data_IF_600496511080
#
_entry.id   IF_600496511080
#
_cell.length_a   1.000
_cell.length_b   1.000
_cell.length_c   1.000
_cell.angle_alpha   90.00
_cell.angle_beta   90.00
_cell.angle_gamma   90.00
#
_symmetry.space_group_name_H-M   'P 1'
#
loop_
_entity.id
_entity.type
_entity.pdbx_description
1 polymer ?
#
# COMPACT_ATOMS: atom_id res chain seq x y z
N UNK A 1 -19.51 -22.52 -12.03
CA UNK A 1 -18.35 -22.33 -11.14
C UNK A 1 -17.53 -20.88 -12.15
N UNK A 2 -16.78 -20.06 -11.26
CA UNK A 2 -16.42 -18.91 -11.57
C UNK A 2 -15.90 -18.61 -12.58
N UNK A 3 -15.70 -18.86 -14.09
CA UNK A 3 -14.41 -18.61 -14.90
C UNK A 3 -14.27 -16.94 -14.72
N UNK A 4 -13.16 -16.85 -15.03
CA UNK A 4 -12.67 -14.87 -14.64
C UNK A 4 -13.43 -14.27 -15.81
N UNK A 5 -13.60 -13.54 -14.89
CA UNK A 5 -13.83 -11.84 -15.95
C UNK A 5 -12.29 -11.57 -16.05
N UNK A 6 -12.41 -10.62 -17.70
CA UNK A 6 -11.18 -10.07 -17.89
C UNK A 6 -10.94 -8.84 -17.20
N UNK A 7 -9.82 -8.79 -16.41
CA UNK A 7 -9.66 -7.68 -15.44
C UNK A 7 -9.59 -6.30 -15.97
N UNK A 8 -9.57 -6.12 -18.08
CA UNK A 8 -10.01 -4.89 -18.49
C UNK A 8 -10.43 -4.08 -18.11
N UNK A 9 -11.40 -4.35 -17.35
CA UNK A 9 -13.02 -3.60 -16.58
C UNK A 9 -12.05 -3.11 -15.44
N UNK A 10 -11.07 -3.33 -14.62
CA UNK A 10 -10.86 -3.13 -13.36
C UNK A 10 -10.36 -1.26 -13.86
N UNK A 11 -9.35 -1.29 -15.18
CA UNK A 11 -8.88 -0.16 -15.84
C UNK A 11 -9.62 0.62 -16.33
N UNK A 12 -11.29 0.67 -16.86
CA UNK A 12 -12.09 1.59 -17.27
C UNK A 12 -11.55 2.94 -16.18
N UNK A 13 -12.06 3.76 -16.63
CA UNK A 13 -12.11 5.10 -15.67
C UNK A 13 -13.62 5.95 -15.57
N UNK A 14 -14.41 5.13 -16.85
CA UNK A 14 -15.79 5.58 -16.30
C UNK A 14 -16.69 4.82 -15.53
N UNK A 15 -17.00 3.58 -14.91
CA UNK A 15 -17.14 3.13 -13.93
C UNK A 15 -16.96 3.23 -12.75
N UNK A 16 -17.89 4.58 -12.55
CA UNK A 16 -18.12 5.41 -11.09
C UNK A 16 -18.65 4.06 -10.17
N UNK A 17 -17.37 3.74 -9.07
CA UNK A 17 -17.90 2.72 -8.53
C UNK A 17 -18.94 2.97 -7.29
N UNK A 18 -20.11 2.82 -7.53
CA UNK A 18 -21.61 3.16 -6.78
C UNK A 18 -21.68 2.68 -5.33
N UNK A 19 -20.61 1.51 -5.01
CA UNK A 19 -20.57 0.88 -3.91
C UNK A 19 -19.82 1.52 -2.29
N UNK A 20 -20.62 1.47 -1.59
CA UNK A 20 -20.46 2.19 -0.30
C UNK A 20 -19.81 1.09 0.53
N UNK A 21 -18.36 1.31 0.14
CA UNK A 21 -17.28 0.45 0.47
C UNK A 21 -17.14 0.51 2.27
N UNK A 22 -18.13 -0.41 3.01
CA UNK A 22 -17.43 -0.04 4.30
C UNK A 22 -15.92 -0.43 4.73
N UNK A 23 -15.20 0.90 4.54
CA UNK A 23 -13.82 0.30 5.37
C UNK A 23 -13.81 -0.15 6.50
N UNK A 24 -12.90 -0.88 7.43
CA UNK A 24 -12.52 -1.36 8.86
C UNK A 24 -11.52 -0.45 9.08
N UNK A 25 -11.93 0.14 10.63
CA UNK A 25 -11.01 1.08 10.79
C UNK A 25 -9.69 0.91 10.82
N UNK A 26 -8.57 2.53 10.38
CA UNK A 26 -7.22 1.83 9.91
C UNK A 26 -6.57 1.41 11.77
N UNK A 27 -5.34 0.67 10.73
CA UNK A 27 -4.89 -0.26 12.14
C UNK A 27 -3.48 0.55 12.44
N UNK A 28 -3.32 0.93 13.84
CA UNK A 28 -2.09 1.36 14.20
C UNK A 28 -0.81 0.24 14.48
N UNK A 29 0.06 0.07 13.65
CA UNK A 29 1.30 -0.55 14.44
C UNK A 29 2.37 -0.13 14.98
N UNK A 30 3.03 -0.45 16.15
CA UNK A 30 3.95 0.37 16.55
C UNK A 30 5.23 -0.82 17.58
N UNK A 31 6.65 -0.60 17.02
CA UNK A 31 7.57 -1.16 17.58
C UNK A 31 7.66 -1.31 18.83
N UNK A 32 8.26 -2.61 19.24
CA UNK A 32 8.69 -3.00 20.73
C UNK A 32 9.64 -1.47 21.41
N UNK A 33 8.51 -0.70 22.37
CA UNK A 33 9.90 0.35 23.54
C UNK A 33 9.56 -0.48 24.32
N UNK A 34 10.05 -1.76 25.00
CA UNK A 34 10.36 -2.07 26.06
C UNK A 34 9.54 -2.31 27.22
N UNK A 35 8.65 -1.50 27.90
CA UNK A 35 7.86 -1.80 29.23
C UNK A 35 6.73 -2.36 28.76
N UNK A 36 6.07 -2.93 30.25
CA UNK A 36 4.93 -3.35 29.95
C UNK A 36 3.94 -2.38 30.06
N UNK A 37 4.02 -1.08 30.38
CA UNK A 37 3.50 -0.34 30.33
C UNK A 37 2.49 0.17 28.69
N UNK A 38 3.70 0.19 28.11
CA UNK A 38 3.58 0.63 26.42
C UNK A 38 2.64 -0.65 26.20
N UNK A 39 3.27 -1.94 26.20
CA UNK A 39 2.36 -3.16 26.28
C UNK A 39 0.59 -3.00 26.23
N UNK A 40 0.48 -2.66 28.01
CA UNK A 40 -1.01 -2.34 27.90
C UNK A 40 -1.58 -1.14 27.45
N UNK A 41 -0.84 0.05 27.11
CA UNK A 41 -1.53 0.80 26.28
C UNK A 41 -1.79 1.22 24.91
N UNK A 42 -0.80 -0.44 24.21
CA UNK A 42 -1.37 -1.16 22.99
C UNK A 42 -2.26 -1.34 23.03
N UNK A 43 -2.64 -2.34 23.77
CA UNK A 43 -3.93 -3.33 23.75
C UNK A 43 -5.29 -2.83 24.54
N UNK A 44 -4.94 -1.35 25.56
CA UNK A 44 -5.87 -0.83 25.64
C UNK A 44 -6.69 0.14 24.21
N UNK A 45 -5.81 0.40 23.04
CA UNK A 45 -6.44 1.14 22.07
C UNK A 45 -6.58 0.16 20.47
N UNK A 46 -6.53 -1.23 20.96
CA UNK A 46 -6.83 -1.81 19.47
C UNK A 46 -5.57 -1.69 18.93
N UNK A 47 -4.35 -1.89 19.36
CA UNK A 47 -2.95 -1.92 18.29
C UNK A 47 -2.27 -2.43 17.79
N UNK A 48 -1.34 -2.88 17.03
CA UNK A 48 -0.89 -4.37 16.66
C UNK A 48 0.48 -4.02 16.86
N UNK A 49 2.07 -5.36 17.25
CA UNK A 49 2.72 -4.66 16.95
C UNK A 49 3.58 -4.60 15.96
N UNK A 50 4.77 -3.94 15.74
CA UNK A 50 5.44 -4.21 14.48
C UNK A 50 6.83 -4.99 14.86
N UNK A 51 6.88 -6.07 14.15
CA UNK A 51 8.17 -7.00 14.80
C UNK A 51 9.21 -6.78 13.97
N UNK A 52 9.95 -6.21 13.77
CA UNK A 52 11.48 -6.00 12.61
C UNK A 52 12.09 -7.29 12.67
N UNK A 53 13.10 -7.73 11.58
CA UNK A 53 13.74 -8.91 11.44
C UNK A 53 14.86 -8.38 11.86
N UNK A 54 15.67 -7.11 12.31
CA UNK A 54 16.68 -6.67 12.78
C UNK A 54 16.49 -6.24 14.37
N UNK A 55 15.27 -7.31 15.41
CA UNK A 55 15.33 -6.76 16.63
C UNK A 55 14.94 -8.21 17.08
N UNK A 56 13.78 -7.84 18.19
CA UNK A 56 13.51 -9.55 19.07
C UNK A 56 12.19 -9.78 18.36
N UNK A 57 12.46 -11.48 17.99
CA UNK A 57 10.88 -11.76 17.35
C UNK A 57 10.14 -12.36 18.06
N UNK A 58 9.68 -11.09 19.42
CA UNK A 58 8.64 -11.46 20.08
C UNK A 58 7.29 -11.34 19.91
N UNK A 59 6.49 -11.51 20.15
CA UNK A 59 4.84 -11.17 19.81
C UNK A 59 4.40 -11.10 20.99
N UNK A 60 4.58 -11.28 22.06
CA UNK A 60 3.75 -11.00 23.08
C UNK A 60 2.44 -11.45 23.20
N UNK A 61 1.96 -12.10 22.33
CA UNK A 61 0.62 -12.64 22.57
C UNK A 61 -0.71 -11.78 21.82
N UNK A 62 0.64 -10.30 20.93
CA UNK A 62 -0.37 -9.86 20.11
C UNK A 62 -0.43 -10.04 19.02
N UNK A 63 -1.56 -9.57 17.92
CA UNK A 63 -1.79 -9.33 16.60
C UNK A 63 -0.45 -8.25 16.12
N UNK A 64 0.17 -9.00 15.05
CA UNK A 64 1.23 -8.34 14.32
C UNK A 64 1.83 -8.29 12.60
N UNK A 65 2.56 -7.11 12.84
CA UNK A 65 3.03 -7.45 11.28
C UNK A 65 4.60 -7.89 11.22
N UNK A 66 5.45 -8.02 9.97
CA UNK A 66 6.64 -7.99 10.02
C UNK A 66 7.43 -7.20 9.16
N UNK A 67 8.01 -6.36 10.02
CA UNK A 67 8.85 -5.39 9.38
C UNK A 67 10.22 -6.04 8.67
N UNK A 68 10.51 -5.86 7.62
CA UNK A 68 11.82 -6.15 6.79
C UNK A 68 13.40 -5.74 7.49
N UNK A 69 13.29 -4.44 8.53
CA UNK A 69 14.56 -4.15 8.76
C UNK A 69 15.32 -2.77 8.19
N UNK A 70 15.14 -2.54 6.48
CA UNK A 70 15.90 -2.03 5.86
C UNK A 70 16.09 -0.71 6.33
N UNK A 71 14.75 -0.21 6.82
CA UNK A 71 14.89 1.55 7.25
C UNK A 71 16.41 1.52 8.74
N UNK A 72 16.21 0.38 9.15
CA UNK A 72 17.50 0.22 10.13
C UNK A 72 18.15 0.30 9.61
N UNK A 73 18.66 -0.68 8.62
CA UNK A 73 20.04 -0.89 8.12
C UNK A 73 20.48 0.64 7.17
N UNK A 74 19.39 0.94 6.74
CA UNK A 74 19.89 2.22 6.00
C UNK A 74 19.86 3.29 6.80
N UNK A 75 19.34 3.64 7.78
CA UNK A 75 19.72 4.74 9.03
C UNK A 75 21.17 4.53 9.61
N UNK A 76 22.04 3.32 9.40
CA UNK A 76 23.48 3.30 9.69
C UNK A 76 24.11 2.89 8.79
N UNK A 77 24.29 2.81 7.32
CA UNK A 77 24.77 2.65 6.41
C UNK A 77 24.94 1.34 6.52
N UNK A 78 24.12 0.48 6.94
CA UNK A 78 24.29 -0.88 6.82
C UNK A 78 23.90 -1.44 5.55
N UNK A 79 24.58 -2.70 4.95
CA UNK A 79 23.47 -3.21 3.96
C UNK A 79 22.34 -3.81 4.58
N UNK A 80 21.45 -4.25 3.81
CA UNK A 80 20.32 -5.30 3.83
C UNK A 80 20.78 -6.90 4.48
N UNK A 81 19.73 -6.92 5.54
CA UNK A 81 20.13 -8.35 6.39
C UNK A 81 19.28 -9.31 5.68
N UNK A 82 19.82 -10.11 4.51
CA UNK A 82 18.86 -10.85 3.83
C UNK A 82 18.53 -12.17 4.94
N UNK A 83 19.83 -12.28 6.11
CA UNK A 83 19.69 -13.45 6.72
C UNK A 83 18.66 -13.43 8.21
N UNK A 84 18.61 -12.07 8.75
CA UNK A 84 17.90 -11.70 9.54
C UNK A 84 16.49 -12.04 9.21
N UNK A 85 16.48 -11.58 7.81
CA UNK A 85 14.95 -11.50 7.44
C UNK A 85 13.97 -12.35 7.47
N UNK A 86 15.03 -13.59 6.30
CA UNK A 86 14.80 -14.97 6.24
C UNK A 86 14.53 -15.77 7.30
N UNK A 87 15.36 -15.78 8.67
CA UNK A 87 15.05 -16.37 9.96
C UNK A 87 13.94 -15.90 10.74
N UNK A 88 13.49 -14.70 10.77
CA UNK A 88 12.24 -13.63 10.35
C UNK A 88 10.81 -14.59 9.88
N UNK A 89 10.69 -14.45 8.56
CA UNK A 89 9.72 -14.93 7.69
C UNK A 89 9.36 -16.51 7.77
N UNK A 90 10.82 -17.48 8.36
CA UNK A 90 10.56 -18.37 9.22
C UNK A 90 9.98 -18.42 10.54
N UNK A 91 10.27 -17.84 11.49
CA UNK A 91 9.49 -18.17 12.28
C UNK A 91 8.20 -17.17 12.71
N UNK A 92 7.63 -16.27 11.96
CA UNK A 92 7.16 -14.76 12.11
C UNK A 92 5.89 -15.14 10.67
N UNK A 93 6.57 -15.08 9.49
CA UNK A 93 5.66 -14.85 8.29
C UNK A 93 4.44 -15.67 8.69
N UNK A 94 3.82 -16.91 8.04
CA UNK A 94 2.49 -17.33 8.74
C UNK A 94 1.88 -16.81 9.07
N UNK A 95 1.82 -16.12 10.45
CA UNK A 95 1.11 -15.74 11.75
C UNK A 95 1.16 -14.09 11.36
N UNK A 96 1.48 -13.58 10.73
CA UNK A 96 1.80 -12.02 10.29
C UNK A 96 0.47 -11.61 9.39
N UNK A 97 -0.32 -10.66 10.14
CA UNK A 97 -0.96 -9.87 9.69
C UNK A 97 -0.81 -9.17 8.17
N UNK A 98 0.33 -8.77 8.08
CA UNK A 98 1.31 -9.37 6.28
C UNK A 98 2.97 -8.98 6.93
N UNK A 99 4.13 -9.35 5.88
CA UNK A 99 5.10 -8.81 5.82
C UNK A 99 5.53 -8.08 4.51
N UNK A 100 5.91 -6.76 4.93
CA UNK A 100 6.99 -6.17 3.86
C UNK A 100 7.76 -6.80 3.17
N UNK A 101 7.62 -7.36 1.68
CA UNK A 101 9.30 -7.42 1.13
C UNK A 101 10.49 -6.24 1.18
N UNK A 102 11.74 -7.36 1.65
CA UNK A 102 12.86 -6.39 1.53
C UNK A 102 12.98 -5.10 0.14
N UNK A 103 13.43 -4.08 0.86
CA UNK A 103 13.62 -2.72 0.15
C UNK A 103 14.63 -2.21 0.09
N UNK A 104 15.27 -0.79 -1.01
CA UNK A 104 16.12 -0.17 -0.90
C UNK A 104 15.54 1.50 -0.71
N UNK A 105 15.93 1.70 0.90
CA UNK A 105 14.99 2.75 1.13
C UNK A 105 15.78 4.21 -0.14
N UNK A 106 14.40 4.78 -0.86
CA UNK A 106 14.54 5.66 -1.91
C UNK A 106 15.38 5.18 -2.80
N UNK A 107 15.40 3.85 -3.23
CA UNK A 107 15.78 3.37 -4.26
C UNK A 107 15.76 3.39 -6.00
N UNK A 108 13.86 3.71 -5.68
CA UNK A 108 13.73 3.44 -6.96
C UNK A 108 13.21 2.33 -7.58
N UNK A 109 13.29 2.10 -8.83
CA UNK A 109 12.93 0.83 -9.30
C UNK A 109 14.15 -0.28 -9.05
N UNK A 110 15.56 -0.04 -8.89
CA UNK A 110 16.09 -1.34 -7.56
C UNK A 110 15.46 -1.85 -6.57
N UNK A 111 14.98 -1.17 -5.85
CA UNK A 111 14.18 -1.72 -5.10
C UNK A 111 13.04 -2.41 -5.44
N UNK A 112 11.85 -2.60 -6.18
CA UNK A 112 11.20 -2.99 -7.01
C UNK A 112 12.03 -4.68 -7.53
N UNK A 113 13.03 -4.47 -8.14
CA UNK A 113 13.94 -5.53 -8.79
C UNK A 113 14.01 -6.28 -7.32
N UNK A 114 14.30 -5.82 -5.68
CA UNK A 114 14.66 -6.33 -4.79
C UNK A 114 13.95 -7.15 -3.83
N UNK A 115 12.37 -6.16 -4.50
CA UNK A 115 11.24 -6.94 -3.31
C UNK A 115 10.56 -7.73 -4.65
N UNK A 116 10.64 -7.67 -5.83
CA UNK A 116 10.43 -9.44 -6.51
C UNK A 116 11.07 -10.25 -6.49
N UNK A 117 12.28 -10.25 -6.16
CA UNK A 117 13.07 -11.38 -6.01
C UNK A 117 12.99 -12.15 -4.53
N UNK A 118 12.15 -11.52 -4.15
CA UNK A 118 11.93 -11.97 -2.34
C UNK A 118 10.20 -12.37 -2.64
N UNK A 119 9.51 -11.86 -3.57
CA UNK A 119 8.30 -12.00 -3.98
C UNK A 119 8.17 -13.73 -4.59
N UNK A 120 9.24 -13.77 -5.71
CA UNK A 120 9.42 -15.05 -6.20
C UNK A 120 9.81 -16.27 -5.05
N UNK A 121 10.89 -15.77 -4.18
CA UNK A 121 11.41 -16.64 -3.28
C UNK A 121 10.39 -16.90 -2.08
N UNK A 122 9.09 -15.95 -1.51
CA UNK A 122 8.43 -16.41 -1.11
C UNK A 122 6.99 -17.14 -1.82
N UNK A 123 6.68 -17.45 -2.92
CA UNK A 123 5.24 -17.92 -3.70
C UNK A 123 4.90 -19.13 -2.47
N UNK A 124 3.35 -19.18 -2.82
CA UNK A 124 2.65 -20.03 -1.81
C UNK A 124 2.72 -19.40 -0.51
N UNK A 125 3.34 -18.03 0.17
CA UNK A 125 2.90 -18.25 1.53
C UNK A 125 2.11 -17.69 1.57
N UNK A 126 0.90 -17.91 2.74
CA UNK A 126 -0.34 -17.89 3.57
C UNK A 126 -0.28 -16.47 3.72
N UNK A 127 0.77 -15.81 4.08
CA UNK A 127 0.67 -14.43 4.39
C UNK A 127 0.79 -13.50 3.63
N UNK A 128 0.08 -12.30 3.51
CA UNK A 128 0.33 -11.18 2.60
C UNK A 128 1.15 -10.70 2.49
N UNK A 129 1.70 -10.16 1.43
CA UNK A 129 2.97 -9.87 1.29
C UNK A 129 2.69 -8.30 0.75
N UNK A 130 3.52 -7.09 1.13
CA UNK A 130 3.68 -5.52 0.63
C UNK A 130 4.88 -5.60 0.27
N UNK A 131 4.46 -5.03 -1.65
CA UNK A 131 5.18 -4.62 -2.34
C UNK A 131 6.15 -3.14 -1.54
N UNK A 132 7.13 -2.88 -1.32
CA UNK A 132 7.57 -0.89 -0.36
C UNK A 132 8.20 -0.17 -1.59
N UNK A 133 6.53 0.65 -1.75
CA UNK A 133 6.97 1.36 -3.08
C UNK A 133 7.88 2.63 -2.92
N UNK A 134 8.76 3.20 -3.38
CA UNK A 134 10.42 4.03 -3.29
C UNK A 134 10.10 4.98 -4.02
N UNK A 135 10.41 6.80 -3.85
CA UNK A 135 11.41 7.58 -4.84
C UNK A 135 10.97 6.95 -5.96
N UNK A 136 10.30 7.75 -6.84
CA UNK A 136 10.24 7.49 -8.17
C UNK A 136 9.37 6.52 -8.79
N UNK A 137 9.65 5.54 -8.14
CA UNK A 137 8.44 4.82 -8.80
C UNK A 137 6.76 5.20 -8.82
N UNK A 138 6.17 4.49 -10.28
CA UNK A 138 5.10 4.86 -10.68
C UNK A 138 4.00 4.30 -10.52
N UNK A 139 2.88 4.31 -10.90
CA UNK A 139 1.58 3.42 -10.59
C UNK A 139 1.72 1.83 -11.72
N UNK A 140 2.22 2.24 -12.52
CA UNK A 140 1.97 1.29 -14.00
C UNK A 140 3.53 0.21 -13.48
N UNK A 141 4.38 0.54 -12.87
CA UNK A 141 5.79 -0.36 -12.65
C UNK A 141 4.93 -1.30 -11.54
N UNK A 142 4.01 -0.89 -10.87
CA UNK A 142 3.49 -1.80 -9.84
C UNK A 142 1.89 -2.53 -10.07
N UNK A 143 1.04 -1.96 -10.57
CA UNK A 143 0.24 -1.97 -10.94
C UNK A 143 -0.35 -3.59 -11.06
N UNK A 144 0.09 -4.33 -11.95
CA UNK A 144 0.04 -5.81 -12.76
C UNK A 144 0.88 -6.79 -11.26
N UNK A 145 0.96 -6.35 -10.28
CA UNK A 145 1.29 -7.52 -9.60
C UNK A 145 0.79 -7.08 -8.11
N UNK A 146 -0.12 -6.14 -8.34
CA UNK A 146 -1.23 -6.39 -6.94
C UNK A 146 -1.84 -6.96 -6.83
N UNK A 147 -2.68 -7.36 -5.81
CA UNK A 147 -3.99 -8.16 -5.26
C UNK A 147 -4.04 -8.07 -3.58
N UNK A 148 -5.36 -8.91 -3.59
CA UNK A 148 -5.56 -9.33 -2.22
C UNK A 148 -4.33 -9.71 -1.31
N UNK A 149 -3.90 -10.72 -2.06
CA UNK A 149 -2.46 -11.33 -1.47
C UNK A 149 -1.19 -10.42 -1.34
N UNK A 150 -1.15 -9.20 -2.45
CA UNK A 150 0.69 -8.39 -2.55
C UNK A 150 0.10 -6.99 -2.61
N UNK A 151 -0.04 -6.43 -1.45
CA UNK A 151 -0.36 -5.03 -1.30
C UNK A 151 0.80 -4.30 -1.47
N UNK A 152 0.91 -2.69 -0.66
CA UNK A 152 1.54 -2.06 -1.43
C UNK A 152 1.57 -1.24 0.52
N UNK A 153 3.18 -1.53 0.65
CA UNK A 153 3.99 -0.31 1.41
C UNK A 153 4.67 0.64 1.57
N UNK A 154 3.66 2.26 1.99
CA UNK A 154 4.50 3.17 1.28
C UNK A 154 5.80 3.48 1.74
N UNK A 155 7.07 2.89 1.26
CA UNK A 155 8.38 3.65 1.17
C UNK A 155 8.95 4.98 1.37
N UNK A 156 10.19 4.82 0.83
CA UNK A 156 10.64 6.00 0.25
C UNK A 156 10.90 7.53 1.31
N UNK A 157 10.77 8.53 1.22
CA UNK A 157 11.54 9.83 2.14
C UNK A 157 9.96 10.38 2.48
N UNK A 158 9.96 11.12 3.46
CA UNK A 158 8.40 12.31 4.14
C UNK A 158 7.73 12.81 3.25
N UNK A 159 8.23 12.99 2.67
CA UNK A 159 8.04 14.34 1.28
C UNK A 159 6.87 13.55 0.40
N UNK A 160 7.75 12.45 0.16
CA UNK A 160 7.22 11.14 -1.25
C UNK A 160 5.93 10.74 -0.71
N UNK A 161 6.08 10.48 0.33
CA UNK A 161 5.21 10.01 1.24
C UNK A 161 3.74 10.79 0.96
N UNK A 162 4.08 12.02 1.29
CA UNK A 162 3.19 13.09 1.52
C UNK A 162 2.50 13.51 0.19
N UNK A 163 3.38 13.69 -0.53
CA UNK A 163 2.63 13.94 -2.18
C UNK A 163 2.03 12.96 -2.47
N UNK A 164 2.52 11.56 -2.41
CA UNK A 164 2.04 10.47 -3.76
C UNK A 164 1.14 9.33 -2.53
N UNK A 165 0.70 9.79 -1.28
CA UNK A 165 0.19 8.64 -1.03
C UNK A 165 -1.56 8.64 -1.66
N UNK A 166 -2.20 9.57 -2.26
CA UNK A 166 -3.67 9.54 -2.57
C UNK A 166 -3.39 8.86 -3.93
N UNK A 167 -2.34 8.82 -4.22
CA UNK A 167 -1.78 8.23 -5.82
C UNK A 167 -2.09 7.00 -5.69
N UNK A 168 -0.99 5.97 -4.40
CA UNK A 168 -1.28 4.96 -3.92
C UNK A 168 -2.81 4.27 -3.51
N UNK A 169 -3.22 4.93 -2.60
CA UNK A 169 -4.81 4.97 -2.10
C UNK A 169 -5.67 4.23 -3.54
N UNK A 170 -5.72 5.22 -4.38
CA UNK A 170 -6.82 5.30 -5.55
C UNK A 170 -6.01 3.66 -6.26
N UNK A 171 -4.65 3.35 -6.28
CA UNK A 171 -4.12 2.16 -6.52
C UNK A 171 -4.81 1.18 -6.10
N UNK A 172 -4.61 1.09 -4.53
CA UNK A 172 -5.02 0.21 -4.21
C UNK A 172 -6.46 -0.33 -3.93
N UNK A 173 -7.30 0.92 -4.04
CA UNK A 173 -8.72 0.35 -3.73
C UNK A 173 -9.21 -0.25 -5.49
N UNK A 174 -8.22 0.01 -6.51
CA UNK A 174 -8.71 -0.56 -7.71
C UNK A 174 -8.16 -1.57 -7.93
N UNK A 175 -6.86 -2.58 -7.60
CA UNK A 175 -6.58 -3.48 -7.23
C UNK A 175 -6.95 -4.65 -5.93
N UNK A 176 -7.95 -3.84 -5.27
CA UNK A 176 -8.24 -4.54 -4.17
C UNK A 176 -7.39 -4.96 -2.82
N UNK A 177 -5.98 -4.10 -3.13
CA UNK A 177 -5.50 -4.86 -1.88
C UNK A 177 -5.09 -4.20 -1.03
N UNK A 178 -4.41 -4.85 0.33
CA UNK A 178 -3.65 -3.83 1.27
C UNK A 178 -2.81 -2.79 0.92
N UNK A 179 -3.17 -1.62 2.04
CA UNK A 179 -2.28 -0.46 1.72
C UNK A 179 -2.01 -0.04 3.52
N UNK A 180 -0.20 -0.16 3.47
CA UNK A 180 0.07 0.72 4.90
C UNK A 180 0.97 1.91 4.47
N UNK A 181 1.14 2.65 5.29
CA UNK A 181 1.99 3.74 5.32
C UNK A 181 2.95 3.54 6.48
N UNK A 182 3.89 3.98 5.89
CA UNK A 182 5.64 4.36 6.54
C UNK A 182 5.84 5.06 7.41
N UNK A 183 6.24 4.88 8.62
CA UNK A 183 7.31 5.62 9.93
C UNK A 183 5.89 6.99 9.77
N UNK A 184 4.74 6.45 10.07
CA UNK A 184 3.79 8.02 10.35
C UNK A 184 3.74 8.44 11.73
N UNK A 185 3.87 9.64 11.82
CA UNK A 185 4.98 9.80 13.36
C UNK A 185 4.59 11.66 13.82
N UNK A 186 3.37 11.64 12.50
CA UNK A 186 2.68 13.39 13.35
C UNK A 186 1.21 13.06 13.21
N UNK A 187 0.40 14.02 13.74
CA UNK A 187 -1.23 14.05 13.50
C UNK A 187 -1.33 14.73 12.01
N UNK A 188 -0.54 15.38 10.86
CA UNK A 188 -0.99 15.34 9.85
C UNK A 188 -0.37 14.38 8.93
N UNK A 189 0.51 13.78 8.92
CA UNK A 189 0.93 12.33 8.43
C UNK A 189 -0.57 11.47 8.62
N UNK A 190 -1.18 11.47 10.15
CA UNK A 190 -2.20 10.25 9.85
C UNK A 190 -3.06 10.67 9.13
N UNK A 191 -4.03 11.93 9.18
CA UNK A 191 -4.82 12.71 8.48
C UNK A 191 -4.44 12.45 6.84
N UNK A 192 -3.65 12.38 6.24
CA UNK A 192 -3.11 12.25 4.89
C UNK A 192 -2.97 10.69 4.86
N UNK A 193 -2.28 9.56 5.56
CA UNK A 193 -2.65 8.13 5.78
C UNK A 193 -4.04 7.65 5.72
N UNK A 194 -5.09 8.33 6.65
CA UNK A 194 -6.43 8.11 6.45
C UNK A 194 -7.11 9.08 5.30
N UNK A 195 -6.43 9.77 4.66
CA UNK A 195 -7.42 10.28 3.55
C UNK A 195 -7.08 9.35 2.19
N UNK A 196 -5.97 9.10 2.57
CA UNK A 196 -5.27 7.78 1.25
C UNK A 196 -6.04 6.38 1.41
N UNK A 197 -7.33 6.50 1.86
CA UNK A 197 -7.84 5.01 2.68
C UNK A 197 -7.15 4.01 2.61
N UNK A 198 -6.00 4.36 3.67
CA UNK A 198 -4.97 3.23 4.21
C UNK A 198 -5.49 2.37 5.28
N UNK A 199 -4.98 0.84 5.04
CA UNK A 199 -5.53 0.29 6.05
C UNK A 199 -4.79 -0.01 7.55
N UNK A 200 -3.74 0.50 7.17
CA UNK A 200 -2.75 0.62 8.23
C UNK A 200 -1.42 1.69 8.02
N UNK A 201 -1.00 1.48 9.26
CA UNK A 201 0.52 2.58 9.40
C UNK A 201 1.42 2.16 10.52
N UNK A 202 2.28 2.28 10.42
CA UNK A 202 3.62 2.32 11.65
C UNK A 202 4.19 3.55 12.01
N UNK A 203 4.98 3.57 13.67
CA UNK A 203 5.35 4.67 13.82
C UNK A 203 6.05 4.62 15.10
N UNK A 204 7.34 5.73 16.09
CA UNK A 204 7.43 5.28 17.00
C UNK A 204 7.05 6.83 17.90
N UNK A 205 6.46 7.24 17.54
CA UNK A 205 5.66 8.56 18.01
C UNK A 205 4.42 8.38 19.05
N UNK A 206 3.43 7.06 18.87
CA UNK A 206 2.28 7.06 18.36
C UNK A 206 1.29 6.61 19.39
N UNK A 207 2.09 5.96 20.80
CA UNK A 207 1.31 6.00 22.24
C UNK A 207 0.76 7.62 22.04
N UNK A 208 1.19 8.94 21.63
CA UNK A 208 0.73 10.36 21.97
C UNK A 208 -0.43 10.18 21.31
N UNK A 209 -1.05 9.31 19.89
CA UNK A 209 -1.80 9.53 18.82
C UNK A 209 -3.23 8.70 19.28
N UNK A 210 -3.03 7.72 19.90
CA UNK A 210 -4.12 6.87 20.16
C UNK A 210 -5.28 7.10 20.29
N UNK A 211 -5.64 8.39 20.93
CA UNK A 211 -6.88 9.43 21.46
C UNK A 211 -7.29 9.67 19.88
N UNK A 212 -6.86 9.50 18.97
CA UNK A 212 -7.01 10.70 17.98
C UNK A 212 -7.49 9.95 16.37
N UNK A 213 -7.43 8.45 16.50
CA UNK A 213 -7.41 7.89 15.72
C UNK A 213 -9.21 7.59 15.43
N UNK A 214 -9.42 7.25 16.28
CA UNK A 214 -11.11 7.25 16.60
C UNK A 214 -12.34 7.87 15.89
N UNK A 215 -11.56 9.39 16.07
CA UNK A 215 -11.72 10.40 15.49
C UNK A 215 -11.79 11.23 14.05
N UNK A 216 -10.38 10.83 13.79
CA UNK A 216 -9.87 10.83 12.04
C UNK A 216 -10.42 9.49 11.11
N UNK A 217 -10.31 8.62 11.42
CA UNK A 217 -11.13 7.38 11.08
C UNK A 217 -12.35 7.42 10.94
N UNK A 218 -13.10 8.34 11.55
CA UNK A 218 -14.80 8.59 11.44
C UNK A 218 -15.30 9.72 10.21
N UNK A 219 -14.19 10.86 10.45
CA UNK A 219 -14.06 11.82 9.96
C UNK A 219 -13.62 11.27 8.56
N UNK A 220 -13.01 10.56 8.15
CA UNK A 220 -12.60 10.16 7.13
C UNK A 220 -13.57 9.03 5.99
N UNK A 221 -14.64 8.29 7.03
CA UNK A 221 -15.80 7.82 6.70
C UNK A 221 -16.84 8.11 6.37
N UNK A 222 -16.88 9.53 7.55
CA UNK A 222 -18.02 10.30 7.02
C UNK A 222 -17.63 11.53 5.53
N UNK A 223 -16.57 11.71 5.38
CA UNK A 223 -16.15 12.17 4.15
C UNK A 223 -16.76 10.71 2.90
N UNK A 224 -16.27 10.28 2.84
CA UNK A 224 -16.87 8.95 2.18
C UNK A 224 -18.39 8.62 2.03
N UNK A 225 -19.12 9.37 2.41
CA UNK A 225 -20.55 9.42 1.93
C UNK A 225 -20.69 10.76 1.52
N UNK A 226 -19.61 11.97 1.26
CA UNK A 226 -20.32 12.82 0.46
C UNK A 226 -19.04 13.42 -0.59
N UNK A 227 -17.98 12.52 -0.87
CA UNK A 227 -16.98 12.75 -1.51
C UNK A 227 -16.95 11.91 -2.82
N UNK A 228 -18.06 11.96 -3.35
CA UNK A 228 -18.57 12.05 -4.78
C UNK A 228 -18.20 13.54 -4.74
N UNK A 229 -18.42 13.68 -5.96
CA UNK A 229 -18.17 15.50 -6.22
C UNK A 229 -17.08 16.21 -6.17
N UNK A 230 -16.00 15.39 -7.45
CA UNK A 230 -15.07 16.45 -8.24
C UNK A 230 -14.05 17.52 -7.99
N UNK A 231 -14.56 18.46 -6.91
CA UNK A 231 -13.43 19.59 -6.87
C UNK A 231 -11.74 19.24 -6.70
N UNK A 232 -11.82 18.42 -5.69
CA UNK A 232 -9.90 17.87 -5.77
C UNK A 232 -9.57 17.81 -6.51
N UNK A 233 -10.19 17.48 -7.78
CA UNK A 233 -9.46 16.55 -9.13
C UNK A 233 -8.95 17.52 -9.67
N UNK A 234 -10.03 18.68 -10.06
CA UNK A 234 -9.87 20.30 -11.34
C UNK A 234 -8.63 21.09 -10.52
N UNK A 235 -8.84 21.20 -9.21
CA UNK A 235 -7.78 21.94 -8.80
C UNK A 235 -6.13 20.76 -8.86
N UNK A 236 -6.35 20.11 -8.84
CA UNK A 236 -4.92 19.24 -9.04
C UNK A 236 -4.48 19.01 -10.36
N UNK A 237 -5.23 19.08 -11.30
CA UNK A 237 -5.33 18.54 -12.40
C UNK A 237 -4.78 20.33 -13.36
N UNK A 238 -5.43 21.50 -12.58
CA UNK A 238 -5.43 22.52 -12.98
C UNK A 238 -3.98 23.08 -12.79
N UNK A 239 -3.55 22.65 -11.52
CA UNK A 239 -2.13 22.76 -10.91
C UNK A 239 -1.06 22.13 -11.73
N UNK A 240 -1.02 21.34 -11.99
CA UNK A 240 -0.08 19.82 -12.72
C UNK A 240 -0.61 21.19 -14.45
N UNK A 241 -1.41 21.13 -14.87
CA UNK A 241 -1.23 21.79 -16.06
C UNK A 241 -0.54 23.35 -16.42
N UNK A 242 -0.37 23.91 -14.86
CA UNK A 242 0.06 25.48 -15.39
C UNK A 242 1.59 25.50 -15.34
N UNK A 243 2.27 24.26 -14.38
CA UNK A 243 3.44 23.85 -14.50
C UNK A 243 3.83 23.14 -15.76
N UNK A 244 3.31 22.10 -16.23
CA UNK A 244 3.54 22.29 -17.59
C UNK A 244 3.70 22.91 -18.47
N UNK A 245 3.05 23.98 -18.97
CA UNK A 245 2.68 25.18 -19.75
C UNK A 245 3.97 26.19 -19.07
N UNK A 246 4.20 26.44 -17.90
CA UNK A 246 5.48 27.03 -17.90
C UNK A 246 6.72 26.35 -17.99
N UNK A 247 6.81 24.95 -18.39
CA UNK A 247 7.96 24.33 -18.50
C UNK A 247 8.33 24.28 -20.10
N UNK A 248 7.31 24.29 -20.53
CA UNK A 248 6.99 24.34 -22.42
C UNK A 248 6.86 25.50 -23.28
N UNK A 249 6.40 26.72 -22.39
CA UNK A 249 6.31 28.06 -23.41
C UNK A 249 7.39 28.76 -23.18
N UNK A 250 8.90 28.79 -24.11
CA UNK A 250 9.89 30.05 -23.89
C UNK A 250 8.72 31.17 -24.35
N UNK A 251 9.05 32.50 -24.15
CA UNK A 251 8.24 33.49 -24.21
C UNK A 251 8.53 33.57 -25.47
N UNK A 252 6.94 33.74 -26.35
CA UNK A 252 6.32 34.60 -27.31
C UNK A 252 5.18 33.34 -28.47
N UNK A 253 4.00 34.47 -27.96
CA UNK A 253 2.74 34.73 -29.00
C UNK A 253 1.95 33.73 -29.12
N UNK A 254 1.06 34.25 -29.57
CA UNK A 254 -0.63 33.75 -29.70
C UNK A 254 -0.50 33.63 -31.42
N UNK A 255 -1.81 33.60 -32.10
CA UNK A 255 -3.48 32.82 -31.27
C UNK A 255 -3.39 31.45 -31.84
N UNK A 256 -4.58 30.59 -32.59
CA UNK A 256 -6.07 30.98 -32.99
C UNK A 256 -6.62 29.58 -32.72
N UNK A 257 -7.52 29.76 -33.64
CA UNK A 257 -9.24 28.87 -33.08
C UNK A 257 -9.65 27.87 -34.65
N UNK A 258 -9.85 26.56 -34.47
CA UNK A 258 -10.26 25.40 -35.73
C UNK A 258 -10.72 24.18 -35.42
N UNK A 259 -12.11 24.70 -35.25
CA UNK A 259 -13.40 23.67 -35.51
C UNK A 259 -13.19 22.20 -35.17
N UNK A 260 -13.72 21.43 -34.58
CA UNK A 260 -14.39 19.95 -34.36
C UNK A 260 -14.73 19.04 -35.79
N UNK A 261 -15.03 17.68 -35.90
CA UNK A 261 -16.19 17.16 -36.33
C UNK A 261 -16.19 15.69 -35.39
N UNK A 262 -17.25 14.76 -35.57
CA UNK A 262 -17.91 14.04 -35.07
C UNK A 262 -18.09 12.70 -35.58
N UNK A 263 -17.97 11.43 -34.84
CA UNK A 263 -18.75 10.11 -34.29
C UNK A 263 -18.41 9.25 -35.27
N UNK A 264 -18.62 7.67 -34.88
CA UNK A 264 -18.86 6.52 -35.35
C UNK A 264 -18.20 5.34 -34.71
N UNK A 265 -19.42 5.32 -33.99
CA UNK A 265 -19.17 3.06 -33.24
C UNK A 265 -20.20 2.36 -34.07
N UNK A 266 -19.97 1.37 -33.71
CA UNK A 266 -20.91 0.17 -33.48
C UNK A 266 -20.02 -1.33 -32.78
N UNK A 267 -21.07 -2.02 -31.88
CA UNK A 267 -21.23 -3.39 -31.19
C UNK A 267 -20.82 -4.34 -31.86
N UNK A 268 -20.34 -6.15 -31.16
CA UNK A 268 -20.87 -6.79 -31.75
C UNK A 268 -20.48 -8.09 -30.70
N UNK A 269 -21.63 -8.52 -29.81
CA UNK A 269 -21.13 -9.66 -28.73
C UNK A 269 -21.97 -10.96 -28.73
N UNK A 270 -21.70 -12.34 -28.46
CA UNK A 270 -21.79 -13.45 -28.07
C UNK A 270 -21.45 -13.97 -27.02
N UNK A 271 -22.15 -14.93 -26.41
CA UNK A 271 -21.87 -16.11 -25.27
C UNK A 271 -21.45 -16.70 -25.79
N UNK A 272 -21.20 -17.88 -24.66
CA UNK A 272 -21.74 -19.21 -24.01
C UNK A 272 -20.97 -19.87 -23.38
N UNK A 273 -21.69 -20.47 -21.97
CA UNK A 273 -21.43 -21.76 -21.40
C UNK A 273 -19.89 -22.47 -20.26
N UNK A 274 -20.51 -22.56 -18.94
CA UNK A 274 -20.14 -23.26 -18.15
C UNK A 274 -18.58 -24.45 -18.44
N UNK A 275 -18.48 -25.29 -17.05
CA UNK A 275 -18.26 -25.69 -15.80
C UNK A 275 -16.89 -25.99 -15.02
N UNK A 276 -17.58 -26.32 -13.63
CA UNK A 276 -15.93 -27.43 -12.91
C UNK A 276 -15.70 -27.61 -11.82
N UNK A 277 -16.44 -27.44 -11.14
CA UNK A 277 -15.60 -26.93 -9.65
C UNK A 277 -14.29 -28.26 -9.05
N UNK A 278 -13.75 -28.06 -8.02
CA UNK A 278 -13.11 -28.58 -6.78
C UNK A 278 -12.42 -28.02 -6.40
N UNK A 279 -12.63 -28.21 -4.38
CA UNK A 279 -11.76 -28.40 -3.31
C UNK A 279 -10.23 -28.69 -3.21
N UNK A 280 -9.59 -27.94 -3.15
CA UNK A 280 -8.06 -28.62 -2.27
C UNK A 280 -7.45 -27.56 -0.85
N UNK A 281 -6.98 -28.86 0.03
CA UNK A 281 -6.91 -28.02 1.49
C UNK A 281 -4.96 -27.57 1.83
N UNK A 282 -4.93 -27.41 2.97
CA UNK A 282 -4.04 -26.81 3.98
C UNK A 282 -2.57 -27.63 3.18
N UNK A 283 -1.38 -27.06 2.60
CA UNK A 283 0.17 -27.47 2.56
C UNK A 283 0.86 -26.32 3.33
N UNK A 284 1.25 -27.09 4.61
CA UNK A 284 2.27 -25.65 4.93
C UNK A 284 3.93 -25.62 4.75
N UNK A 285 4.37 -25.41 3.57
CA UNK A 285 4.87 -25.04 3.05
C UNK A 285 6.53 -24.64 4.40
N UNK A 286 6.95 -25.34 4.54
CA UNK A 286 8.59 -24.69 5.13
C UNK A 286 9.38 -24.07 4.16
N UNK A 287 10.08 -23.21 4.01
CA UNK A 287 10.98 -22.21 3.33
C UNK A 287 12.53 -22.78 3.66
N UNK A 288 13.06 -23.82 2.55
CA UNK A 288 14.14 -23.66 3.21
C UNK A 288 14.67 -22.65 2.32
N UNK A 289 15.77 -22.44 3.02
CA UNK A 289 16.52 -20.90 2.81
C UNK A 289 17.86 -21.67 1.99
N UNK A 290 18.76 -21.69 0.71
CA UNK A 290 19.68 -21.57 -0.12
C UNK A 290 20.53 -21.21 1.13
N UNK A 291 21.84 -22.53 1.52
CA UNK A 291 22.53 -22.01 1.87
C UNK A 291 23.75 -20.73 1.22
N UNK A 292 24.44 -19.84 1.90
CA UNK A 292 25.77 -18.87 1.36
C UNK A 292 26.72 -19.03 2.14
#
# INVERSE_FOLDING_TARGET
>A
MYYGVGGSADDDPELEERITVYRPPIVGYASRTGTRRNLGALKGADWRLLVSAKGELRTEGIPYALDNGAWRAYQRGEAFDQRAFAVAVDRRGERADWLVLPDIVMGGMASLDFSLKWLERLRGMPCRMLIAVQNGMQVDDVASLLSPAVGIFIGGSTEWKEQTAHVWGSLARRRHCYLHVGRVNSARRLRICAAAGANSFDGTSLSRYAKTLPRLDRATRQADMFAAVHESLEEAQQATADILIRILTPSGAYPERGRSYFLGATNGTRNLVEDGSRDRRDAALRYRWPAH
#
